data_IF_118277267462
#
_entry.id   IF_118277267462
#
_cell.length_a   1.000
_cell.length_b   1.000
_cell.length_c   1.000
_cell.angle_alpha   90.00
_cell.angle_beta   90.00
_cell.angle_gamma   90.00
#
_symmetry.space_group_name_H-M   'P 1'
#
loop_
_entity.id
_entity.type
_entity.pdbx_description
1 polymer ?
#
# COMPACT_ATOMS: atom_id res chain seq x y z
N UNK A 1 -17.66 -17.15 21.61
CA UNK A 1 -18.88 -18.11 20.95
C UNK A 1 -18.76 -17.57 19.51
N UNK A 2 -16.94 -17.19 18.67
CA UNK A 2 -17.14 -16.96 17.14
C UNK A 2 -16.48 -17.82 16.14
N UNK A 3 -17.30 -19.22 16.44
CA UNK A 3 -16.71 -20.30 15.53
C UNK A 3 -18.06 -19.99 14.53
N UNK A 4 -17.18 -20.11 13.45
CA UNK A 4 -18.06 -19.77 12.23
C UNK A 4 -17.90 -18.78 11.04
N UNK A 5 -17.52 -17.51 12.11
CA UNK A 5 -17.36 -16.24 11.32
C UNK A 5 -16.17 -17.03 9.83
N UNK A 6 -15.83 -16.42 9.15
CA UNK A 6 -14.57 -16.38 7.94
C UNK A 6 -13.96 -14.93 8.36
N UNK A 7 -12.69 -15.25 7.73
CA UNK A 7 -11.62 -14.34 8.37
C UNK A 7 -12.12 -12.77 7.96
N UNK A 8 -12.85 -12.39 6.41
CA UNK A 8 -13.28 -11.64 6.15
C UNK A 8 -14.53 -10.42 7.41
N UNK A 9 -15.47 -11.50 7.71
CA UNK A 9 -16.34 -10.82 8.44
C UNK A 9 -15.48 -10.46 10.16
N UNK A 10 -14.57 -11.47 10.51
CA UNK A 10 -13.40 -11.02 11.37
C UNK A 10 -12.90 -9.60 11.56
N UNK A 11 -12.22 -9.84 10.12
CA UNK A 11 -11.59 -8.44 9.61
C UNK A 11 -12.41 -6.90 9.67
N UNK A 12 -13.50 -7.23 9.54
CA UNK A 12 -14.58 -6.20 9.09
C UNK A 12 -15.26 -5.75 10.57
N UNK A 13 -15.66 -6.78 11.21
CA UNK A 13 -15.89 -6.77 12.71
C UNK A 13 -14.46 -6.28 13.75
N UNK A 14 -13.28 -6.44 13.53
CA UNK A 14 -12.28 -6.24 14.70
C UNK A 14 -11.83 -4.35 13.95
N UNK A 15 -12.33 -4.10 12.18
CA UNK A 15 -11.86 -2.93 12.19
C UNK A 15 -13.17 -1.72 13.31
N UNK A 16 -14.43 -2.18 13.28
CA UNK A 16 -15.23 -1.36 14.54
C UNK A 16 -14.19 -1.14 15.69
N UNK A 17 -14.88 -0.35 16.61
CA UNK A 17 -14.82 -0.28 17.57
C UNK A 17 -15.43 -0.84 18.58
N UNK A 18 -15.54 -1.72 19.13
CA UNK A 18 -16.69 -2.18 19.75
C UNK A 18 -16.16 -3.22 21.20
N UNK A 19 -16.92 -3.05 22.20
CA UNK A 19 -16.45 -3.58 23.46
C UNK A 19 -15.38 -4.93 23.12
N UNK A 20 -16.21 -5.91 22.29
CA UNK A 20 -15.36 -7.42 21.65
C UNK A 20 -14.11 -7.32 20.47
N UNK A 21 -13.60 -5.87 20.68
CA UNK A 21 -12.27 -6.08 19.27
C UNK A 21 -11.25 -6.50 19.86
N UNK A 22 -10.67 -6.84 21.30
CA UNK A 22 -9.81 -7.31 21.28
C UNK A 22 -9.69 -9.39 21.56
N UNK A 23 -10.98 -9.84 21.66
CA UNK A 23 -11.01 -10.94 21.18
C UNK A 23 -11.48 -11.39 19.23
N UNK A 24 -11.80 -10.46 19.07
CA UNK A 24 -12.17 -10.59 17.57
C UNK A 24 -10.43 -9.97 16.76
N UNK A 25 -9.74 -9.50 17.30
CA UNK A 25 -7.99 -9.24 16.47
C UNK A 25 -7.63 -10.70 17.06
N UNK A 26 -7.37 -10.69 18.37
CA UNK A 26 -6.98 -12.20 19.23
C UNK A 26 -7.81 -13.43 18.03
N UNK A 27 -8.40 -13.58 17.33
CA UNK A 27 -9.15 -14.88 16.54
C UNK A 27 -8.16 -14.57 15.33
N UNK A 28 -8.64 -13.04 14.75
CA UNK A 28 -7.47 -12.87 12.98
C UNK A 28 -6.45 -13.01 12.90
N UNK A 29 -5.65 -12.71 14.31
CA UNK A 29 -4.03 -13.27 14.14
C UNK A 29 -3.91 -14.83 14.50
N UNK A 30 -4.97 -15.85 15.17
CA UNK A 30 -4.67 -17.28 14.56
C UNK A 30 -5.38 -17.53 13.85
N UNK A 31 -6.16 -17.47 12.78
CA UNK A 31 -6.10 -17.27 11.46
C UNK A 31 -4.94 -16.73 10.42
N UNK A 32 -4.27 -15.47 10.55
CA UNK A 32 -3.46 -15.04 9.87
C UNK A 32 -2.31 -15.46 10.13
N UNK A 33 -1.90 -16.66 11.32
CA UNK A 33 -0.85 -16.92 11.89
C UNK A 33 0.15 -17.29 10.56
N UNK A 34 -0.33 -18.48 9.81
CA UNK A 34 0.41 -19.06 8.70
C UNK A 34 1.07 -17.76 8.19
N UNK A 35 0.44 -16.94 7.47
CA UNK A 35 0.75 -15.33 6.50
C UNK A 35 1.64 -14.61 7.26
N UNK A 36 1.63 -14.33 8.65
CA UNK A 36 2.63 -13.80 9.73
C UNK A 36 3.91 -14.08 9.55
N UNK A 37 3.84 -15.73 9.69
CA UNK A 37 4.92 -16.43 9.84
C UNK A 37 5.80 -16.69 8.13
N UNK A 38 4.91 -16.89 7.05
CA UNK A 38 5.65 -17.43 6.25
C UNK A 38 5.71 -16.10 4.99
N UNK A 39 4.55 -15.47 4.85
CA UNK A 39 5.13 -13.89 4.13
C UNK A 39 6.54 -13.25 4.09
N UNK A 40 6.99 -12.78 5.24
CA UNK A 40 8.51 -12.31 5.29
C UNK A 40 9.66 -13.47 5.34
N UNK A 41 9.11 -14.59 5.28
CA UNK A 41 9.73 -15.47 4.85
C UNK A 41 9.93 -16.22 3.25
N UNK A 42 8.68 -15.84 2.45
CA UNK A 42 9.01 -16.29 0.82
C UNK A 42 9.58 -15.46 -0.01
N UNK A 43 9.92 -15.88 -1.00
CA UNK A 43 10.28 -15.09 -1.70
C UNK A 43 9.34 -14.49 -2.62
N UNK A 44 9.04 -12.91 -2.57
CA UNK A 44 8.64 -12.25 -2.92
C UNK A 44 7.85 -11.96 -4.80
N UNK A 45 9.14 -13.08 -5.13
CA UNK A 45 9.02 -13.02 -6.66
C UNK A 45 8.07 -15.01 -7.05
N UNK A 46 8.59 -15.61 -6.10
CA UNK A 46 8.00 -16.46 -5.89
C UNK A 46 6.27 -16.89 -6.33
N UNK A 47 5.58 -16.80 -7.14
CA UNK A 47 4.43 -16.67 -7.25
C UNK A 47 3.40 -18.09 -6.50
N UNK A 48 4.02 -19.07 -7.47
CA UNK A 48 4.04 -20.42 -6.79
C UNK A 48 3.84 -20.53 -4.82
N UNK A 49 5.14 -20.11 -4.07
CA UNK A 49 5.65 -19.96 -3.08
C UNK A 49 4.20 -18.93 -2.22
N UNK A 50 3.42 -17.79 -2.63
CA UNK A 50 2.65 -17.29 -2.44
C UNK A 50 1.34 -17.75 -2.26
N UNK A 51 1.18 -18.27 -3.78
CA UNK A 51 0.09 -19.33 -3.60
C UNK A 51 -0.31 -20.09 -2.73
N UNK A 52 0.42 -20.83 -2.54
CA UNK A 52 0.71 -22.29 -1.71
C UNK A 52 0.85 -21.77 -0.05
N UNK A 53 1.44 -20.25 0.15
CA UNK A 53 0.92 -19.76 1.43
C UNK A 53 -0.27 -19.63 1.50
N UNK A 54 -1.15 -18.89 0.26
CA UNK A 54 -2.15 -18.47 0.56
C UNK A 54 -3.21 -19.46 0.50
N UNK A 55 -2.94 -20.87 0.08
CA UNK A 55 -4.34 -22.00 -0.07
C UNK A 55 -5.03 -21.65 1.13
N UNK A 56 -4.38 -21.88 2.01
CA UNK A 56 -5.09 -22.09 3.60
C UNK A 56 -6.17 -21.00 4.26
N UNK A 57 -5.59 -19.59 3.41
CA UNK A 57 -6.91 -18.11 3.47
C UNK A 57 -7.74 -18.35 2.36
N UNK A 58 -9.07 -18.44 2.68
CA UNK A 58 -10.04 -17.80 1.68
C UNK A 58 -9.84 -16.12 1.52
N UNK A 59 -9.31 -15.64 2.89
CA UNK A 59 -9.20 -13.98 2.53
C UNK A 59 -8.69 -13.47 1.63
N UNK A 60 -8.48 -12.43 1.28
CA UNK A 60 -8.03 -11.67 0.32
C UNK A 60 -7.49 -10.38 0.89
N UNK A 61 -7.81 -9.99 1.93
CA UNK A 61 -7.56 -8.94 2.67
C UNK A 61 -8.20 -9.08 4.21
N UNK A 62 -7.30 -8.51 4.76
CA UNK A 62 -7.64 -8.43 6.33
C UNK A 62 -8.09 -7.82 7.25
N UNK A 63 -8.59 -6.73 6.46
CA UNK A 63 -9.08 -5.60 6.97
C UNK A 63 -7.96 -4.79 6.98
N UNK A 64 -8.43 -3.48 8.05
CA UNK A 64 -6.99 -2.36 8.68
C UNK A 64 -6.42 -2.80 9.05
N UNK A 65 -6.91 -3.59 10.60
CA UNK A 65 -6.19 -3.95 11.33
C UNK A 65 -5.09 -5.23 11.00
N UNK A 66 -5.69 -6.28 10.01
CA UNK A 66 -4.37 -7.04 10.25
C UNK A 66 -3.92 -6.66 8.74
N UNK A 67 -3.86 -6.06 7.93
CA UNK A 67 -3.27 -5.84 7.10
C UNK A 67 -2.10 -4.77 7.80
N UNK A 68 -2.11 -3.64 8.59
CA UNK A 68 -1.44 -3.27 9.25
C UNK A 68 -0.52 -4.33 9.86
N UNK A 69 -1.12 -5.29 11.05
CA UNK A 69 0.07 -6.23 11.69
C UNK A 69 0.76 -7.45 9.99
N UNK A 70 0.13 -7.45 8.98
CA UNK A 70 1.18 -8.05 8.03
C UNK A 70 2.32 -6.84 7.89
N UNK A 71 2.23 -5.89 7.39
CA UNK A 71 3.09 -4.50 7.22
C UNK A 71 4.02 -4.68 7.95
N UNK A 72 3.55 -4.28 9.68
CA UNK A 72 4.66 -4.36 10.74
C UNK A 72 5.34 -6.34 10.66
N UNK A 73 4.67 -7.02 10.58
CA UNK A 73 5.26 -8.25 10.20
C UNK A 73 6.25 -8.26 9.13
N UNK A 74 6.40 -7.47 7.93
CA UNK A 74 7.38 -7.51 6.89
C UNK A 74 8.16 -6.54 6.96
N UNK A 75 8.03 -6.08 8.40
CA UNK A 75 9.34 -5.08 8.44
C UNK A 75 8.59 -3.46 8.06
N UNK A 76 7.52 -3.24 7.61
CA UNK A 76 7.54 -1.52 7.09
C UNK A 76 6.79 -0.71 8.49
N UNK A 77 7.93 0.05 8.47
CA UNK A 77 7.40 1.07 9.50
C UNK A 77 6.45 2.13 8.94
N UNK A 78 5.90 2.93 10.24
CA UNK A 78 4.90 4.07 10.31
C UNK A 78 5.41 4.99 10.01
N UNK A 79 5.12 6.13 8.71
CA UNK A 79 5.57 7.02 7.97
C UNK A 79 5.13 8.07 8.98
N UNK A 80 6.16 9.04 9.31
CA UNK A 80 5.90 10.51 9.94
C UNK A 80 4.68 10.89 9.81
N UNK A 81 4.00 11.79 11.12
CA UNK A 81 2.96 12.15 11.60
C UNK A 81 2.55 13.25 10.51
N UNK A 82 3.76 14.29 10.08
CA UNK A 82 3.41 15.28 9.12
C UNK A 82 2.94 14.64 7.76
N UNK A 83 3.40 14.00 7.35
CA UNK A 83 2.79 13.03 5.75
C UNK A 83 1.64 12.53 6.46
N UNK A 84 0.82 12.45 7.07
CA UNK A 84 -0.70 11.74 7.17
C UNK A 84 -1.45 13.18 6.43
N UNK A 85 -1.16 14.35 6.91
CA UNK A 85 -1.95 15.55 7.01
C UNK A 85 -1.72 15.56 5.17
N UNK A 86 -0.65 15.96 4.98
CA UNK A 86 0.20 15.96 3.29
C UNK A 86 -1.06 15.03 2.87
N UNK A 87 -1.35 13.57 3.05
CA UNK A 87 -1.52 12.94 2.06
C UNK A 87 -3.31 12.89 2.56
N UNK A 88 -3.91 13.06 3.83
CA UNK A 88 -5.10 13.25 3.79
C UNK A 88 -5.43 14.47 2.79
N UNK A 89 -4.87 15.19 2.84
CA UNK A 89 -5.24 16.21 2.06
C UNK A 89 -5.18 16.36 0.82
N UNK A 90 -4.59 15.66 0.32
CA UNK A 90 -4.23 14.82 -1.30
C UNK A 90 -5.39 14.29 -1.35
N UNK A 91 -6.01 13.10 -0.84
CA UNK A 91 -7.24 12.12 -0.99
C UNK A 91 -8.70 13.11 -0.87
N UNK A 92 -8.76 14.22 -0.07
CA UNK A 92 -9.80 15.02 -0.11
C UNK A 92 -9.87 15.96 -1.33
N UNK A 93 -8.87 16.55 -2.02
CA UNK A 93 -8.90 17.15 -2.85
C UNK A 93 -8.97 16.11 -4.15
N UNK A 94 -8.51 14.86 -4.17
CA UNK A 94 -8.78 13.83 -5.31
C UNK A 94 -10.47 13.63 -5.44
N UNK A 95 -11.34 13.35 -4.36
CA UNK A 95 -12.30 13.54 -3.83
C UNK A 95 -13.49 14.55 -4.26
N UNK A 96 -13.10 15.40 -4.38
CA UNK A 96 -13.57 16.75 -4.63
C UNK A 96 -13.95 16.99 -5.77
N UNK A 97 -12.36 16.91 -6.93
CA UNK A 97 -12.22 16.75 -8.52
C UNK A 97 -13.25 15.56 -8.78
N UNK A 98 -13.14 14.44 -8.34
CA UNK A 98 -14.22 13.51 -9.24
C UNK A 98 -15.27 13.45 -8.37
N UNK A 99 -16.03 14.67 -7.79
CA UNK A 99 -17.19 14.21 -7.44
C UNK A 99 -17.70 13.38 -6.33
N UNK A 100 -16.73 12.62 -5.99
CA UNK A 100 -17.30 11.07 -5.09
C UNK A 100 -16.31 11.29 -3.47
N UNK A 101 -17.24 10.44 -2.58
CA UNK A 101 -17.01 10.40 -1.44
C UNK A 101 -15.63 9.14 -0.96
N UNK A 102 -14.70 9.87 -0.36
CA UNK A 102 -13.52 8.83 0.21
C UNK A 102 -13.76 6.96 0.13
N UNK A 103 -14.58 6.96 0.72
CA UNK A 103 -15.06 5.70 0.66
C UNK A 103 -15.57 4.86 -0.27
N UNK A 104 -15.96 5.66 -1.32
CA UNK A 104 -16.21 4.97 -2.62
C UNK A 104 -14.93 4.54 -3.67
N UNK A 105 -13.76 5.55 -2.81
CA UNK A 105 -12.57 5.47 -3.95
C UNK A 105 -11.41 4.82 -3.03
N UNK A 106 -10.55 3.71 -3.61
CA UNK A 106 -9.56 2.94 -2.99
C UNK A 106 -8.38 4.18 -3.61
N UNK A 107 -7.44 4.93 -2.76
CA UNK A 107 -6.72 5.70 -3.11
C UNK A 107 -5.54 5.65 -2.43
N UNK A 108 -4.02 5.50 -2.88
CA UNK A 108 -2.77 5.18 -2.41
C UNK A 108 -2.10 6.81 -3.04
N UNK A 109 -1.32 7.03 -2.12
CA UNK A 109 -0.40 8.24 -2.10
C UNK A 109 0.93 8.09 -1.67
N UNK A 110 1.75 8.42 -2.38
CA UNK A 110 3.69 8.14 -1.48
C UNK A 110 4.15 9.84 -1.81
N UNK A 111 4.89 10.22 -0.96
CA UNK A 111 5.62 10.99 -0.68
C UNK A 111 7.27 10.28 -1.16
N UNK A 112 7.83 10.83 -1.74
CA UNK A 112 9.44 9.96 -2.24
C UNK A 112 10.71 10.51 -2.33
N UNK A 113 11.92 10.44 -1.89
CA UNK A 113 13.04 10.89 -2.67
C UNK A 113 14.05 9.73 -2.67
N UNK A 114 14.36 9.64 -3.63
CA UNK A 114 15.64 8.71 -3.81
C UNK A 114 16.86 9.58 -4.77
N UNK A 115 18.04 9.03 -4.26
CA UNK A 115 19.49 9.25 -4.16
C UNK A 115 20.00 7.75 -5.35
N UNK A 116 21.05 8.37 -6.17
CA UNK A 116 22.13 7.48 -6.44
C UNK A 116 23.27 7.83 -6.49
N UNK A 117 24.49 7.06 -6.12
CA UNK A 117 25.59 7.51 -6.17
C UNK A 117 26.52 7.93 -7.13
N UNK A 118 25.66 7.89 -8.33
CA UNK A 118 26.22 8.75 -9.69
C UNK A 118 25.43 10.40 -9.47
N UNK A 119 25.00 10.65 -8.11
CA UNK A 119 24.55 11.97 -7.83
C UNK A 119 23.00 12.19 -8.35
N UNK A 120 23.00 11.30 -9.51
CA UNK A 120 21.23 11.74 -9.81
C UNK A 120 20.34 11.43 -8.39
N UNK A 121 19.19 12.25 -8.50
CA UNK A 121 18.29 12.41 -7.60
C UNK A 121 16.95 12.82 -8.08
N UNK A 122 15.68 12.31 -7.55
CA UNK A 122 14.17 12.03 -7.82
C UNK A 122 13.63 12.64 -6.55
N UNK A 123 12.79 13.25 -6.39
CA UNK A 123 11.39 13.66 -5.39
C UNK A 123 10.40 14.03 -5.43
N UNK A 124 9.49 14.01 -5.04
CA UNK A 124 8.33 14.17 -5.64
C UNK A 124 6.95 13.65 -4.76
N UNK A 125 5.92 13.61 -5.04
CA UNK A 125 4.67 12.73 -4.71
C UNK A 125 4.16 12.70 -5.74
N UNK A 126 3.01 11.40 -5.39
CA UNK A 126 2.38 10.23 -6.27
C UNK A 126 0.98 10.10 -5.94
N UNK A 127 0.06 10.14 -6.64
CA UNK A 127 -1.59 9.34 -6.50
C UNK A 127 -2.15 8.52 -7.49
N UNK A 128 -2.68 7.00 -6.52
CA UNK A 128 -3.06 6.49 -7.67
C UNK A 128 -4.55 6.05 -7.23
N UNK A 129 -5.36 5.94 -8.06
CA UNK A 129 -6.48 5.17 -7.86
C UNK A 129 -7.31 3.61 -8.11
N UNK A 130 -7.62 2.73 -7.67
CA UNK A 130 -7.74 1.55 -8.13
C UNK A 130 -8.89 1.86 -9.54
N UNK A 131 -7.90 0.55 -10.35
CA UNK A 131 -9.01 0.83 -11.58
C UNK A 131 -8.97 1.84 -12.56
N UNK A 132 -7.99 2.85 -12.20
CA UNK A 132 -7.70 4.10 -13.43
C UNK A 132 -6.92 3.26 -14.40
N UNK A 133 -7.17 2.99 -15.45
CA UNK A 133 -6.69 2.45 -16.65
C UNK A 133 -6.31 3.54 -17.52
N UNK A 134 -5.61 4.33 -16.71
CA UNK A 134 -4.81 5.78 -17.70
C UNK A 134 -3.41 5.15 -18.41
N UNK A 135 -3.27 5.08 -19.38
CA UNK A 135 -2.30 4.74 -20.70
C UNK A 135 -0.24 4.44 -19.77
N UNK A 136 -0.17 4.55 -18.61
CA UNK A 136 1.01 4.10 -17.91
C UNK A 136 0.92 2.53 -16.61
N UNK A 137 1.11 1.47 -17.25
CA UNK A 137 1.39 0.35 -16.36
C UNK A 137 2.84 0.31 -16.36
N UNK A 138 3.13 -0.36 -15.38
CA UNK A 138 4.58 -0.17 -15.01
C UNK A 138 6.05 -0.56 -16.22
N UNK A 139 6.36 0.33 -16.47
CA UNK A 139 7.09 0.30 -17.91
C UNK A 139 8.21 -0.25 -18.02
N UNK A 140 8.65 -0.50 -16.87
CA UNK A 140 10.14 -1.31 -16.76
C UNK A 140 9.97 -2.88 -15.99
N UNK A 141 8.40 -3.09 -15.54
CA UNK A 141 8.39 -4.31 -15.40
C UNK A 141 8.98 -4.82 -14.53
N UNK A 142 9.46 -4.17 -13.71
CA UNK A 142 9.77 -4.79 -12.41
C UNK A 142 9.41 -5.30 -11.43
N UNK A 143 8.49 -4.94 -11.39
CA UNK A 143 7.17 -5.47 -10.10
C UNK A 143 6.39 -6.69 -10.73
N UNK A 144 6.12 -7.21 -10.10
CA UNK A 144 4.62 -8.36 -10.54
C UNK A 144 3.72 -8.76 -9.94
N UNK A 145 2.53 -8.64 -10.09
CA UNK A 145 1.01 -8.77 -9.77
C UNK A 145 0.84 -10.16 -9.20
N UNK A 146 0.37 -10.33 -8.12
CA UNK A 146 0.76 -11.81 -7.35
C UNK A 146 -1.01 -12.19 -7.65
N UNK A 147 -1.40 -13.02 -8.55
CA UNK A 147 -3.22 -13.89 -8.42
C UNK A 147 -2.87 -14.51 -6.78
N UNK A 148 -4.42 -14.02 -6.56
CA UNK A 148 -5.19 -14.74 -5.28
C UNK A 148 -6.05 -15.96 -5.74
N UNK A 149 -5.67 -16.95 -5.03
CA UNK A 149 -6.64 -18.05 -5.05
C UNK A 149 -7.94 -17.61 -5.18
N UNK A 150 -8.88 -16.65 -4.32
CA UNK A 150 -9.84 -16.32 -4.29
C UNK A 150 -10.64 -16.07 -5.70
N UNK A 151 -9.86 -14.62 -6.14
CA UNK A 151 -10.28 -14.41 -7.28
C UNK A 151 -8.87 -14.57 -8.21
N UNK A 152 -8.51 -15.51 -9.42
CA UNK A 152 -8.14 -15.48 -10.10
C UNK A 152 -8.62 -14.59 -11.67
N UNK A 153 -9.93 -14.18 -11.49
CA UNK A 153 -10.02 -13.12 -12.54
C UNK A 153 -9.70 -11.59 -12.20
N UNK A 154 -9.55 -11.38 -10.97
CA UNK A 154 -9.00 -10.31 -10.69
C UNK A 154 -7.37 -9.65 -11.28
N UNK A 155 -6.86 -8.87 -12.06
CA UNK A 155 -6.00 -8.39 -12.42
C UNK A 155 -5.15 -7.34 -11.10
N UNK A 156 -4.66 -8.05 -10.80
CA UNK A 156 -4.00 -6.97 -9.34
C UNK A 156 -2.71 -6.20 -9.39
N UNK A 157 -2.99 -6.09 -10.84
CA UNK A 157 -1.57 -5.20 -11.20
C UNK A 157 -2.97 -3.44 -11.72
N UNK A 158 -4.08 -3.79 -11.46
CA UNK A 158 -4.91 -2.42 -11.51
C UNK A 158 -5.26 -2.18 -10.06
N UNK A 159 -4.68 -2.33 -8.96
CA UNK A 159 -4.35 -2.22 -7.60
C UNK A 159 -3.80 -0.82 -7.31
N UNK A 160 -4.03 -0.12 -6.88
CA UNK A 160 -3.35 1.39 -6.63
C UNK A 160 -2.39 1.75 -5.70
N UNK A 161 -1.75 0.64 -5.25
CA UNK A 161 -0.69 0.36 -4.55
C UNK A 161 0.15 -0.09 -5.15
N UNK A 162 -0.31 -1.17 -6.34
CA UNK A 162 0.57 -1.70 -7.37
C UNK A 162 1.11 -0.76 -8.16
N UNK A 163 0.44 0.14 -8.63
CA UNK A 163 0.51 1.07 -9.99
C UNK A 163 1.35 2.16 -9.72
N UNK A 164 1.30 2.04 -8.01
CA UNK A 164 1.83 3.52 -7.32
C UNK A 164 3.71 3.13 -7.38
N UNK A 165 3.56 1.52 -7.33
CA UNK A 165 4.98 1.55 -7.05
C UNK A 165 5.32 1.22 -8.25
N UNK A 166 5.24 0.50 -8.86
CA UNK A 166 5.47 0.46 -10.22
C UNK A 166 5.56 1.79 -11.02
N UNK A 167 5.15 3.20 -10.87
CA UNK A 167 5.60 4.05 -11.28
C UNK A 167 6.71 5.09 -10.42
N UNK A 168 7.08 4.37 -9.35
CA UNK A 168 8.15 4.69 -8.73
C UNK A 168 8.98 3.88 -9.15
N UNK A 169 9.13 2.84 -9.66
CA UNK A 169 10.05 1.74 -10.42
C UNK A 169 10.60 2.82 -11.75
N UNK A 170 9.52 3.17 -12.35
CA UNK A 170 9.57 3.98 -14.01
C UNK A 170 10.45 5.43 -13.34
N UNK A 171 10.22 5.61 -12.57
CA UNK A 171 10.69 7.00 -11.91
C UNK A 171 12.37 6.52 -11.34
N UNK A 172 12.25 5.42 -10.55
CA UNK A 172 13.81 5.25 -10.63
C UNK A 172 14.69 5.15 -11.87
N UNK A 173 14.40 4.42 -12.82
CA UNK A 173 14.69 4.27 -14.51
C UNK A 173 14.91 5.63 -15.13
N UNK A 174 13.78 6.49 -15.29
CA UNK A 174 13.64 6.94 -16.01
C UNK A 174 14.25 8.63 -15.66
N UNK A 175 14.82 8.81 -14.33
CA UNK A 175 15.46 9.84 -13.72
C UNK A 175 17.14 9.12 -13.72
N UNK A 176 17.23 8.03 -14.45
CA UNK A 176 18.74 7.85 -14.61
C UNK A 176 19.22 7.44 -13.22
N UNK A 177 18.44 7.01 -12.50
CA UNK A 177 19.14 6.09 -10.94
C UNK A 177 19.20 4.69 -11.04
N UNK A 178 18.56 4.27 -11.70
CA UNK A 178 18.96 2.67 -12.26
C UNK A 178 18.36 2.51 -13.71
N UNK A 179 19.30 1.77 -14.33
CA UNK A 179 19.02 1.14 -15.63
C UNK A 179 17.78 -0.39 -15.61
N UNK A 180 18.31 -0.78 -14.18
CA UNK A 180 18.56 -2.82 -14.44
C UNK A 180 18.14 -2.99 -12.60
N UNK A 181 17.32 -3.84 -12.17
CA UNK A 181 17.20 -4.11 -11.30
C UNK A 181 18.54 -4.62 -10.01
N UNK A 182 19.33 -4.50 -11.00
CA UNK A 182 20.81 -4.70 -9.94
C UNK A 182 21.47 -3.54 -9.80
N UNK A 183 20.98 -2.88 -10.54
CA UNK A 183 21.64 -1.27 -10.18
C UNK A 183 20.84 -0.55 -9.26
N UNK A 184 19.59 -0.93 -9.49
CA UNK A 184 18.36 -0.15 -8.28
C UNK A 184 18.65 -0.66 -6.91
N UNK A 185 19.70 -1.53 -6.84
CA UNK A 185 20.31 -1.86 -5.21
C UNK A 185 20.97 -0.66 -4.54
N UNK A 186 21.08 -0.25 -5.17
CA UNK A 186 22.26 0.99 -5.04
C UNK A 186 21.44 2.60 -4.70
N UNK A 187 20.52 2.34 -5.14
CA UNK A 187 19.63 3.53 -4.88
C UNK A 187 19.16 3.32 -3.45
N UNK A 188 19.34 4.87 -2.94
CA UNK A 188 19.12 5.14 -1.45
C UNK A 188 17.79 6.19 -1.49
N UNK A 189 17.39 6.26 -0.03
CA UNK A 189 16.38 7.53 0.13
C UNK A 189 15.15 6.80 0.76
N UNK A 190 13.66 7.57 0.86
CA UNK A 190 12.85 7.13 1.47
C UNK A 190 11.45 6.96 0.47
N UNK A 191 10.55 6.31 0.71
CA UNK A 191 9.54 6.83 0.07
C UNK A 191 7.98 6.26 1.45
N UNK A 192 7.47 6.98 1.49
CA UNK A 192 6.05 6.97 2.65
C UNK A 192 4.94 6.94 1.82
N UNK A 193 3.91 6.06 2.46
CA UNK A 193 2.67 5.34 1.76
C UNK A 193 1.83 5.30 2.18
N UNK A 194 0.21 5.86 2.04
CA UNK A 194 -0.70 5.98 2.38
C UNK A 194 -1.79 5.53 2.10
N UNK A 195 -2.23 4.54 1.88
CA UNK A 195 -3.42 3.56 1.53
C UNK A 195 -5.03 4.12 2.02
N UNK A 196 -5.90 4.34 1.10
CA UNK A 196 -7.66 4.96 1.71
C UNK A 196 -8.49 3.70 2.13
N UNK A 197 -7.89 2.80 1.98
CA UNK A 197 -8.08 1.01 2.72
C UNK A 197 -7.32 -0.12 2.79
N UNK A 198 -7.45 -0.84 3.34
CA UNK A 198 -7.12 -2.29 3.57
C UNK A 198 -6.31 -3.00 1.86
N UNK A 199 -4.93 -2.95 1.94
CA UNK A 199 -4.65 -3.51 1.18
C UNK A 199 -5.06 -4.84 0.75
N UNK A 200 -5.04 -5.57 -0.55
CA UNK A 200 -4.74 -7.17 -0.60
C UNK A 200 -3.92 -7.36 -0.43
N UNK A 201 -3.47 -8.65 -0.34
CA UNK A 201 -1.86 -9.62 0.22
C UNK A 201 -1.46 -9.53 -1.31
N UNK A 202 -1.64 -9.51 -2.61
CA UNK A 202 -1.31 -8.85 -3.42
C UNK A 202 -0.35 -7.75 -3.38
N UNK A 203 -1.02 -6.51 -2.63
CA UNK A 203 -0.70 -5.26 -2.75
C UNK A 203 0.51 -5.22 -1.63
N UNK A 204 0.62 -6.14 -0.91
CA UNK A 204 1.38 -6.63 0.20
C UNK A 204 2.46 -7.41 0.32
N UNK A 205 2.62 -8.10 -0.91
CA UNK A 205 3.17 -8.84 -1.81
C UNK A 205 4.50 -7.77 -2.87
N UNK A 206 4.05 -6.71 -3.46
CA UNK A 206 4.23 -5.89 -3.90
C UNK A 206 5.21 -4.85 -3.03
N UNK A 207 4.75 -4.48 -1.73
CA UNK A 207 5.64 -3.86 -0.82
C UNK A 207 7.19 -4.60 -0.84
N UNK A 208 6.99 -5.67 -0.54
CA UNK A 208 7.99 -6.52 -0.52
C UNK A 208 8.21 -6.79 -1.31
N UNK A 209 8.34 -6.83 -3.03
CA UNK A 209 8.87 -7.04 -4.58
C UNK A 209 9.83 -5.92 -4.25
N UNK A 210 9.07 -4.55 -4.04
CA UNK A 210 10.11 -3.00 -3.99
C UNK A 210 10.86 -3.19 -2.83
N UNK A 211 10.79 -3.43 -1.55
CA UNK A 211 11.89 -3.22 -0.81
C UNK A 211 12.74 -4.54 -1.21
N UNK A 212 12.64 -5.36 -1.68
CA UNK A 212 14.03 -6.48 -2.15
C UNK A 212 14.95 -5.81 -3.60
N UNK A 213 13.84 -5.23 -4.20
CA UNK A 213 14.39 -4.37 -5.30
C UNK A 213 15.17 -3.24 -4.97
N UNK A 214 14.85 -2.01 -3.81
CA UNK A 214 15.20 -1.10 -3.25
C UNK A 214 15.93 -1.27 -1.94
N UNK A 215 16.61 -1.83 -1.53
CA UNK A 215 16.91 -2.32 -0.39
C UNK A 215 17.73 -0.75 0.96
N UNK A 216 18.05 -0.32 0.24
CA UNK A 216 18.34 1.25 0.50
C UNK A 216 17.62 2.32 0.55
N UNK A 217 15.92 1.89 -0.19
CA UNK A 217 15.07 2.98 0.30
C UNK A 217 14.45 2.60 1.49
N UNK A 218 14.18 3.25 2.41
CA UNK A 218 13.49 3.79 3.65
C UNK A 218 11.99 3.56 2.98
N UNK A 219 11.24 2.10 3.23
CA UNK A 219 9.97 1.90 2.93
C UNK A 219 9.11 1.96 4.01
N UNK A 220 8.31 3.12 4.71
CA UNK A 220 7.03 3.04 5.26
C UNK A 220 5.46 3.02 4.79
N UNK A 221 4.93 2.23 5.24
CA UNK A 221 3.36 2.29 4.75
C UNK A 221 2.54 2.18 6.40
N UNK A 222 1.18 3.02 5.82
CA UNK A 222 0.09 3.28 6.60
C UNK A 222 -1.29 2.87 5.83
N UNK A 223 -2.02 2.50 6.38
CA UNK A 223 -3.34 2.49 5.86
C UNK A 223 -3.98 3.43 6.83
N UNK A 224 -5.09 4.08 6.12
CA UNK A 224 -5.70 5.03 7.07
C UNK A 224 -6.85 4.80 7.81
N UNK A 225 -6.52 4.72 8.66
CA UNK A 225 -7.27 4.63 9.95
C UNK A 225 -8.90 4.51 10.12
N UNK A 226 -9.07 3.70 10.97
CA UNK A 226 -10.58 3.76 10.86
C UNK A 226 -10.94 4.96 11.62
N UNK A 227 -12.41 5.29 10.18
CA UNK A 227 -13.25 6.43 11.06
C UNK A 227 -13.74 5.74 12.53
N UNK A 228 -12.59 6.61 13.33
CA UNK A 228 -12.98 6.81 14.91
C UNK A 228 -14.76 7.80 14.83
N UNK A 229 -15.76 7.09 14.88
CA UNK A 229 -17.11 7.65 15.30
C UNK A 229 -16.70 8.89 15.78
N UNK A 230 -16.97 10.02 15.32
CA UNK A 230 -17.08 11.59 16.22
C UNK A 230 -16.59 11.02 17.48
N UNK A 231 -15.64 11.77 17.69
CA UNK A 231 -15.11 12.48 18.69
C UNK A 231 -14.63 13.77 18.28
N UNK A 232 -15.25 15.13 17.73
CA UNK A 232 -15.02 16.27 17.78
C UNK A 232 -13.32 16.88 18.03
N UNK A 233 -12.49 16.41 17.69
CA UNK A 233 -10.88 16.75 17.43
C UNK A 233 -10.66 17.54 16.13
N UNK A 234 -10.74 18.96 15.78
CA UNK A 234 -10.56 19.71 14.56
C UNK A 234 -8.88 19.57 14.63
N UNK A 235 -8.93 18.64 14.01
CA UNK A 235 -7.33 18.98 12.72
C UNK A 235 -7.40 20.17 12.45
N UNK A 236 -6.10 21.09 12.74
CA UNK A 236 -5.85 22.59 12.97
C UNK A 236 -5.82 22.43 11.47
N UNK A 237 -6.22 24.12 10.56
CA UNK A 237 -5.81 23.72 8.96
C UNK A 237 -4.37 24.64 9.36
N UNK A 238 -3.53 23.76 9.71
CA UNK A 238 -1.84 24.46 9.50
C UNK A 238 -1.85 24.84 7.33
N UNK A 239 -1.78 25.70 7.38
CA UNK A 239 -1.26 25.78 5.96
C UNK A 239 -0.03 25.18 5.87
N UNK A 240 0.16 24.12 4.79
CA UNK A 240 1.64 23.62 4.39
C UNK A 240 1.23 24.12 3.02
N UNK A 241 2.52 24.71 2.92
CA UNK A 241 2.70 25.41 1.07
C UNK A 241 3.16 24.13 0.34
N UNK A 242 2.11 23.73 -0.47
CA UNK A 242 1.98 22.64 -1.21
C UNK A 242 2.73 22.93 -2.79
N UNK A 243 3.59 22.13 -3.12
CA UNK A 243 4.51 22.22 -4.15
C UNK A 243 2.90 21.32 -5.58
N UNK A 244 2.74 22.04 -6.42
CA UNK A 244 1.20 21.69 -7.21
C UNK A 244 1.81 20.18 -7.92
N UNK A 245 0.87 19.65 -6.87
CA UNK A 245 0.88 18.01 -7.08
C UNK A 245 0.53 17.77 -8.30
N UNK A 246 1.51 17.01 -9.35
CA UNK A 246 0.74 16.42 -10.60
C UNK A 246 -0.32 15.80 -10.26
N UNK A 247 -1.48 16.03 -10.35
CA UNK A 247 -2.58 15.30 -9.11
C UNK A 247 -3.12 14.35 -10.83
N UNK A 248 -2.77 14.57 -11.89
CA UNK A 248 -3.03 13.61 -13.30
C UNK A 248 -2.45 13.82 -14.44
N UNK A 249 -1.02 13.24 -14.80
CA UNK A 249 -0.57 14.18 -16.02
C UNK A 249 -1.70 14.62 -16.81
N UNK A 250 -2.01 15.45 -17.47
CA UNK A 250 -3.01 16.31 -18.51
C UNK A 250 -2.70 15.89 -19.53
N UNK A 251 -3.73 15.02 -20.02
CA UNK A 251 -3.64 14.35 -21.30
C UNK A 251 -3.37 15.33 -22.67
N UNK A 252 -2.24 15.27 -23.01
CA UNK A 252 -1.47 15.96 -24.18
C UNK A 252 -2.43 15.21 -25.04
#
# INVERSE_FOLDING_TARGET
>A
MLRGLDAICLATLADFDTPARPLLEQSLRKDMRALLAGLPATDPWDADGIQHLMAGSQSESFGVFGSELLLEQCGFGAPPHWFHGKALHAFDYACRKVGRALGTLVLCYADYQFESPSCAEARGALMWQNSYQGLRFGRCGWLRGTPLPASLAVDRTLCSEFQLLSELCDIVRDSGLAASPAEARAVRGHVFVLVSCAPCISCIVAFRQFQQLLPDVHLAVSVRGRCSGSEGGGYGRDRYDICPLQVWPKRI
#
